data_IF_153141606328
#
_entry.id   IF_153141606328
#
_cell.length_a   1.000
_cell.length_b   1.000
_cell.length_c   1.000
_cell.angle_alpha   90.00
_cell.angle_beta   90.00
_cell.angle_gamma   90.00
#
_symmetry.space_group_name_H-M   'P 1'
#
loop_
_entity.id
_entity.type
_entity.pdbx_description
1 polymer ?
#
# COMPACT_ATOMS: atom_id res chain seq x y z
N UNK A 1 -24.00 -1.63 10.12
CA UNK A 1 -22.69 -2.43 10.39
C UNK A 1 -22.40 -2.54 9.27
N UNK A 2 -21.42 -1.81 8.54
CA UNK A 2 -21.27 -2.15 7.04
C UNK A 2 -20.58 -3.40 6.55
N UNK A 3 -19.48 -3.81 7.04
CA UNK A 3 -19.02 -4.71 6.83
C UNK A 3 -17.84 -5.80 7.47
N UNK A 4 -17.93 -6.86 7.65
CA UNK A 4 -17.73 -7.93 8.88
C UNK A 4 -16.13 -7.75 8.81
N UNK A 5 -15.71 -6.80 8.53
CA UNK A 5 -14.24 -6.68 8.95
C UNK A 5 -13.52 -5.57 10.11
N UNK A 6 -12.67 -6.47 10.78
CA UNK A 6 -11.89 -5.33 11.52
C UNK A 6 -10.59 -4.64 11.22
N UNK A 7 -10.56 -3.16 11.22
CA UNK A 7 -9.05 -2.42 11.44
C UNK A 7 -8.05 -3.28 12.33
N UNK A 8 -7.03 -3.76 11.78
CA UNK A 8 -5.84 -4.20 13.04
C UNK A 8 -4.44 -3.01 12.94
N UNK A 9 -4.93 -1.99 11.54
CA UNK A 9 -3.49 -1.28 11.76
C UNK A 9 -4.35 -0.29 10.56
N UNK A 10 -3.77 0.92 10.94
CA UNK A 10 -4.18 1.86 9.95
C UNK A 10 -3.25 3.20 9.86
N UNK A 11 -2.33 3.83 9.68
CA UNK A 11 -0.84 4.20 9.98
C UNK A 11 0.06 4.70 8.53
N UNK A 12 0.40 6.18 8.78
CA UNK A 12 1.46 6.75 7.24
C UNK A 12 2.69 5.55 7.52
N UNK A 13 2.90 5.11 6.59
CA UNK A 13 4.26 4.22 6.08
C UNK A 13 5.56 4.97 5.65
N UNK A 14 5.43 6.00 6.96
CA UNK A 14 7.08 6.80 7.33
C UNK A 14 7.94 6.40 5.89
N UNK A 15 8.23 7.36 5.51
CA UNK A 15 9.52 7.13 4.58
C UNK A 15 9.51 6.14 3.58
N UNK A 16 8.28 6.31 2.85
CA UNK A 16 7.59 5.52 1.74
C UNK A 16 7.75 6.48 0.41
N UNK A 17 7.66 7.91 0.81
CA UNK A 17 7.92 9.04 -0.04
C UNK A 17 9.56 9.01 -0.40
N UNK A 18 9.65 9.45 -2.07
CA UNK A 18 10.48 10.00 -2.83
C UNK A 18 11.69 11.03 -1.71
N UNK A 19 12.57 11.01 -2.21
CA UNK A 19 13.03 12.12 -1.68
C UNK A 19 13.26 13.43 -2.72
N UNK A 20 13.83 14.58 -2.43
CA UNK A 20 13.48 15.56 -3.36
C UNK A 20 13.73 16.74 -2.50
N UNK A 21 13.86 17.96 -3.25
CA UNK A 21 13.63 19.67 -2.60
C UNK A 21 12.40 19.81 -2.03
N UNK A 22 11.17 19.04 -2.65
CA UNK A 22 10.16 18.68 -2.43
C UNK A 22 10.00 17.32 -2.07
N UNK A 23 9.42 16.30 -0.87
CA UNK A 23 9.17 14.67 -0.68
C UNK A 23 7.75 14.83 -0.93
N UNK A 24 8.45 13.53 -2.05
CA UNK A 24 6.91 12.69 -2.19
C UNK A 24 5.93 12.70 -0.66
N UNK A 25 5.26 12.35 -1.12
CA UNK A 25 4.10 11.97 0.36
C UNK A 25 4.71 10.34 0.75
N UNK A 26 4.33 10.51 1.88
CA UNK A 26 4.04 8.52 2.36
C UNK A 26 2.81 8.33 2.04
N UNK A 27 2.98 6.80 1.83
CA UNK A 27 1.93 6.49 1.59
C UNK A 27 1.25 5.61 3.25
N UNK A 28 0.04 4.64 2.98
CA UNK A 28 -0.56 3.68 4.17
C UNK A 28 -0.58 2.54 4.20
N UNK A 29 -0.43 2.09 5.58
CA UNK A 29 0.10 0.98 6.26
C UNK A 29 -1.52 0.20 6.46
N UNK A 30 -2.26 -0.32 5.74
CA UNK A 30 -3.46 -1.16 6.07
C UNK A 30 -3.49 -2.20 6.26
N UNK A 31 -4.20 -2.73 8.06
CA UNK A 31 -4.50 -4.06 7.94
C UNK A 31 -5.76 -4.60 7.83
N UNK A 32 -6.78 -5.22 7.45
CA UNK A 32 -7.76 -6.41 7.65
C UNK A 32 -7.58 -6.97 7.75
N UNK A 33 -8.22 -7.58 8.85
CA UNK A 33 -9.00 -8.58 9.54
C UNK A 33 -10.65 -9.06 9.32
N UNK A 34 -10.58 -10.17 8.38
CA UNK A 34 -12.10 -10.42 8.39
C UNK A 34 -12.78 -11.13 9.10
N UNK A 35 -13.79 -11.21 9.48
CA UNK A 35 -14.57 -11.77 10.49
C UNK A 35 -16.05 -12.43 10.01
N UNK A 36 -15.30 -12.53 8.51
CA UNK A 36 -16.69 -13.51 8.10
C UNK A 36 -15.83 -13.83 6.98
N UNK A 37 -16.43 -15.22 6.12
CA UNK A 37 -15.93 -15.80 4.92
C UNK A 37 -15.90 -14.69 3.55
N UNK A 38 -15.61 -14.23 3.70
CA UNK A 38 -15.26 -13.15 2.36
C UNK A 38 -14.71 -12.90 0.93
N UNK A 39 -15.15 -12.40 -0.19
CA UNK A 39 -14.70 -12.36 -1.44
C UNK A 39 -13.82 -10.95 -1.60
N UNK A 40 -12.34 -11.30 -1.42
CA UNK A 40 -11.52 -9.58 -1.82
C UNK A 40 -11.42 -9.41 -3.05
N UNK A 41 -11.60 -8.39 -3.77
CA UNK A 41 -11.26 -7.91 -5.00
C UNK A 41 -9.74 -7.04 -4.55
N UNK A 42 -8.56 -6.89 -4.99
CA UNK A 42 -7.43 -5.79 -4.72
C UNK A 42 -7.34 -5.38 -5.79
N UNK A 43 -7.66 -3.86 -6.25
CA UNK A 43 -7.35 -3.43 -7.23
C UNK A 43 -6.22 -2.39 -7.39
N UNK A 44 -4.89 -2.63 -7.23
CA UNK A 44 -4.18 -1.66 -6.97
C UNK A 44 -2.63 -1.39 -7.94
N UNK A 45 -2.40 -0.40 -8.37
CA UNK A 45 -1.65 0.60 -9.35
C UNK A 45 0.14 0.27 -8.49
N UNK A 46 0.95 0.69 -9.37
CA UNK A 46 2.31 1.11 -9.15
C UNK A 46 3.18 -0.32 -7.93
N UNK A 47 2.73 -1.65 -8.38
CA UNK A 47 3.62 -2.33 -7.87
C UNK A 47 4.49 -2.54 -7.99
N UNK A 48 4.98 -2.65 -9.55
CA UNK A 48 5.93 -2.94 -10.26
C UNK A 48 6.82 -1.56 -10.66
N UNK A 49 6.41 -0.58 -10.79
CA UNK A 49 6.88 0.59 -11.18
C UNK A 49 6.73 1.76 -10.08
N UNK A 50 7.45 2.42 -9.34
CA UNK A 50 7.00 2.81 -8.77
C UNK A 50 6.26 4.19 -9.29
N UNK A 51 5.95 5.23 -8.33
CA UNK A 51 6.03 6.89 -9.12
C UNK A 51 7.17 7.16 -9.14
N UNK A 52 7.61 7.96 -9.93
CA UNK A 52 8.93 9.27 -10.62
C UNK A 52 8.73 10.12 -9.47
N UNK A 53 10.16 10.27 -9.15
CA UNK A 53 10.25 11.35 -9.19
C UNK A 53 10.66 12.53 -10.65
N UNK A 54 10.71 13.73 -9.97
CA UNK A 54 11.09 15.03 -11.41
C UNK A 54 12.07 15.50 -10.73
N UNK A 55 12.16 16.23 -11.72
CA UNK A 55 13.99 16.82 -11.68
C UNK A 55 14.87 16.59 -10.86
N UNK A 56 15.71 15.63 -10.77
CA UNK A 56 16.52 14.81 -10.10
C UNK A 56 15.55 14.26 -8.81
N UNK A 57 14.27 14.65 -8.31
CA UNK A 57 13.86 13.62 -7.32
C UNK A 57 14.19 12.41 -7.24
N UNK A 58 13.80 11.62 -6.55
CA UNK A 58 13.84 10.29 -6.26
C UNK A 58 12.32 9.79 -6.76
N UNK A 59 12.28 8.25 -6.85
CA UNK A 59 11.21 8.23 -6.71
C UNK A 59 10.53 7.32 -5.21
N UNK A 60 9.08 7.43 -5.31
CA UNK A 60 8.55 6.72 -4.20
C UNK A 60 9.00 5.19 -4.29
N UNK A 61 8.61 4.89 -2.68
CA UNK A 61 8.19 3.55 -2.63
C UNK A 61 6.73 2.47 -3.84
N UNK A 62 7.22 1.49 -4.33
CA UNK A 62 6.29 1.04 -4.76
C UNK A 62 5.18 0.45 -3.57
N UNK A 63 3.49 0.25 -3.66
CA UNK A 63 2.96 0.02 -3.14
C UNK A 63 3.16 -1.77 -2.90
N UNK A 64 2.45 -2.26 -1.66
CA UNK A 64 2.45 -4.04 -1.69
C UNK A 64 1.15 -4.22 -1.08
N UNK A 65 0.84 -5.73 -1.34
CA UNK A 65 -0.40 -6.36 -0.87
C UNK A 65 0.45 -7.62 -0.26
N UNK A 66 -0.60 -7.80 0.97
CA UNK A 66 0.00 -9.57 1.38
C UNK A 66 -1.26 -9.83 2.20
N UNK A 67 -1.27 -10.99 1.88
CA UNK A 67 -2.01 -12.09 3.22
C UNK A 67 -1.48 -12.89 3.83
N UNK A 68 -2.12 -12.69 4.83
CA UNK A 68 -0.93 -13.04 5.95
C UNK A 68 0.63 -12.99 6.24
N UNK A 69 0.93 -11.94 5.81
CA UNK A 69 2.45 -11.38 5.41
C UNK A 69 2.86 -11.80 3.84
N UNK A 70 2.20 -13.22 3.07
CA UNK A 70 2.75 -13.35 2.20
C UNK A 70 2.17 -12.94 0.54
N UNK A 71 2.88 -12.36 -0.05
CA UNK A 71 3.10 -11.51 -1.39
C UNK A 71 1.47 -11.76 -2.27
N UNK A 72 1.32 -10.78 -2.44
CA UNK A 72 -0.10 -11.05 -3.56
C UNK A 72 -0.21 -9.87 -4.55
N UNK A 73 -0.65 -10.17 -5.75
CA UNK A 73 -0.15 -9.61 -7.40
C UNK A 73 -1.40 -8.22 -6.83
N UNK A 74 -0.66 -7.07 -7.75
CA UNK A 74 -1.69 -5.89 -7.94
C UNK A 74 -3.17 -5.78 -7.85
N UNK A 75 -3.45 -6.99 -8.98
CA UNK A 75 -5.00 -7.74 -9.24
C UNK A 75 -5.40 -8.66 -9.11
N UNK A 76 -6.24 -9.02 -7.96
CA UNK A 76 -6.65 -10.76 -7.70
C UNK A 76 -7.96 -10.27 -7.22
N UNK A 77 -8.87 -11.42 -7.63
CA UNK A 77 -10.18 -11.80 -7.08
C UNK A 77 -9.87 -13.21 -6.26
N UNK A 78 -10.57 -13.45 -4.70
CA UNK A 78 -10.04 -14.82 -4.29
C UNK A 78 -11.14 -14.28 -3.12
N UNK A 79 -11.16 -15.34 -2.84
CA UNK A 79 -11.93 -15.66 -0.51
C UNK A 79 -11.04 -15.90 0.29
N UNK A 80 -10.90 -15.28 1.12
CA UNK A 80 -10.71 -15.13 2.44
C UNK A 80 -11.87 -15.59 3.24
N UNK A 81 -10.74 -16.72 4.61
CA UNK A 81 -11.59 -17.02 5.12
C UNK A 81 -11.60 -16.07 6.62
N UNK A 82 -12.82 -16.70 7.67
CA UNK A 82 -12.29 -15.92 8.82
C UNK A 82 -11.22 -15.44 9.23
N UNK A 83 -10.60 -14.56 9.78
CA UNK A 83 -9.48 -14.86 10.83
C UNK A 83 -8.65 -13.78 10.02
N UNK A 84 -8.62 -14.16 8.24
CA UNK A 84 -7.47 -13.94 7.56
C UNK A 84 -7.15 -12.12 7.52
N UNK A 85 -5.49 -11.93 7.01
CA UNK A 85 -5.58 -10.50 7.18
C UNK A 85 -4.48 -10.03 5.89
N UNK A 86 -5.82 -9.29 5.21
CA UNK A 86 -4.99 -8.37 4.44
C UNK A 86 -4.70 -7.45 4.46
N UNK A 87 -2.88 -7.26 4.00
CA UNK A 87 -2.47 -5.83 4.60
C UNK A 87 -2.42 -5.63 3.24
N UNK A 88 -2.53 -3.81 2.96
CA UNK A 88 -2.78 -3.13 1.96
C UNK A 88 -1.67 -1.77 2.63
N UNK A 89 -0.36 -1.71 1.47
CA UNK A 89 0.22 -0.59 1.39
C UNK A 89 0.24 0.08 0.29
N UNK A 90 0.49 1.68 0.62
CA UNK A 90 -0.02 1.95 -0.53
C UNK A 90 1.11 2.62 -1.08
N UNK A 91 1.56 2.96 -2.39
CA UNK A 91 2.94 3.93 -2.76
C UNK A 91 2.95 5.26 -1.97
N UNK A 92 3.95 5.05 -1.69
CA UNK A 92 4.85 6.61 -1.70
C UNK A 92 4.93 8.11 -2.98
N UNK A 93 4.58 9.02 -3.08
CA UNK A 93 4.88 9.67 -4.00
C UNK A 93 6.08 9.55 -4.75
N UNK A 94 6.51 10.30 -5.45
CA UNK A 94 7.84 10.59 -5.84
C UNK A 94 8.41 11.96 -5.42
N UNK A 95 9.60 12.21 -5.22
CA UNK A 95 10.24 13.52 -4.30
C UNK A 95 9.73 14.30 -5.96
N UNK A 96 10.39 15.71 -5.72
CA UNK A 96 10.70 17.04 -6.91
C UNK A 96 12.09 18.02 -6.66
N UNK A 97 12.78 17.72 -7.00
CA UNK A 97 13.80 18.42 -6.89
C UNK A 97 15.05 17.60 -6.68
N UNK A 98 16.78 18.26 -6.57
CA UNK A 98 17.74 17.51 -5.53
C UNK A 98 17.32 17.45 -4.33
N UNK A 99 17.37 16.40 -3.41
CA UNK A 99 17.51 16.43 -2.13
C UNK A 99 18.89 17.61 -1.58
N UNK A 100 18.48 18.08 0.01
CA UNK A 100 19.32 19.01 0.11
C UNK A 100 20.81 18.25 0.62
#
# INVERSE_FOLDING_TARGET
MEFPLRVRRYQIRSGSGGAGQHCGGDGLHREFEFLAPTTVTVLTERRRHPPWGLHAGAPGQPGENRRNGQQLPGKISREFPTGDCLTVCTPGGGGWGTAP
#
